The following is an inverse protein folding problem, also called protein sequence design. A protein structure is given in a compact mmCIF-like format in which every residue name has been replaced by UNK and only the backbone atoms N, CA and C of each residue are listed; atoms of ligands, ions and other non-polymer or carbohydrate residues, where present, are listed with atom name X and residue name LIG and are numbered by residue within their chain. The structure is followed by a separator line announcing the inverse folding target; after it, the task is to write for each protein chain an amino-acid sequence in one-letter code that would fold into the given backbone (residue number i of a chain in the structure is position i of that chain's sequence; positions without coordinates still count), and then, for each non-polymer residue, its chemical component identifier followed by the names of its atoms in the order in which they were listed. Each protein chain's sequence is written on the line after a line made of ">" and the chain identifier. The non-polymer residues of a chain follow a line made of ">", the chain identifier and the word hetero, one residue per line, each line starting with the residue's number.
data_IF_808793946224
#
_entry.id   IF_808793946224
#
_cell.length_a   1.000
_cell.length_b   1.000
_cell.length_c   1.000
_cell.angle_alpha   90.00
_cell.angle_beta   90.00
_cell.angle_gamma   90.00
#
_symmetry.space_group_name_H-M   'P 1'
#
loop_
_entity.id
_entity.type
_entity.pdbx_description
1 polymer ?
#
# COMPACT_ATOMS: atom_id res chain seq x y z
N UNK A 1 22.81 3.59 -42.82
CA UNK A 1 22.08 5.00 -41.87
C UNK A 1 20.86 4.01 -41.52
N UNK A 2 19.51 3.31 -42.45
CA UNK A 2 18.50 2.37 -42.14
C UNK A 2 18.02 1.66 -41.17
N UNK A 3 19.28 0.33 -40.83
CA UNK A 3 19.40 0.01 -40.02
C UNK A 3 19.82 0.69 -39.17
N UNK A 4 20.82 1.32 -38.06
CA UNK A 4 21.10 2.23 -37.71
C UNK A 4 19.60 3.11 -36.71
N UNK A 5 18.98 3.39 -37.61
CA UNK A 5 17.40 4.42 -37.25
C UNK A 5 16.82 3.37 -36.85
N UNK A 6 16.51 1.95 -37.42
CA UNK A 6 15.69 1.55 -36.64
C UNK A 6 16.24 0.83 -35.21
N UNK A 7 17.22 0.66 -35.00
CA UNK A 7 17.69 0.05 -33.75
C UNK A 7 17.62 0.92 -33.19
N UNK A 8 17.99 2.40 -33.26
CA UNK A 8 17.13 3.26 -31.88
C UNK A 8 15.61 3.63 -32.57
N UNK A 9 14.71 3.42 -33.05
CA UNK A 9 13.44 3.43 -32.76
C UNK A 9 12.80 1.92 -31.65
N UNK A 10 13.30 1.11 -32.16
CA UNK A 10 13.29 0.02 -31.48
C UNK A 10 13.82 0.03 -30.11
N UNK A 11 14.94 0.33 -29.46
CA UNK A 11 15.50 0.92 -28.50
C UNK A 11 14.41 1.92 -27.36
N UNK A 12 14.61 2.94 -28.22
CA UNK A 12 13.55 3.92 -27.60
C UNK A 12 11.73 3.30 -27.28
N UNK A 13 11.80 2.51 -27.94
CA UNK A 13 10.21 2.22 -28.29
C UNK A 13 10.09 1.27 -26.81
N UNK A 14 10.87 -0.01 -26.92
CA UNK A 14 11.01 -0.63 -25.47
C UNK A 14 11.55 0.07 -23.91
N UNK A 15 12.33 1.12 -24.29
CA UNK A 15 12.29 1.81 -23.13
C UNK A 15 11.17 2.49 -22.69
N UNK A 16 10.43 3.05 -23.82
CA UNK A 16 9.18 4.08 -23.53
C UNK A 16 8.47 2.57 -22.94
N UNK A 17 7.98 1.68 -23.51
CA UNK A 17 7.28 0.44 -22.43
C UNK A 17 7.59 0.06 -21.41
N UNK A 18 9.05 0.00 -21.25
CA UNK A 18 9.39 -0.26 -20.06
C UNK A 18 8.99 0.73 -18.85
N UNK A 19 8.87 1.70 -19.11
CA UNK A 19 8.68 3.28 -18.24
C UNK A 19 7.32 3.02 -17.81
N UNK A 20 6.40 2.97 -19.28
CA UNK A 20 5.25 2.89 -18.49
C UNK A 20 4.98 1.39 -18.13
N UNK A 21 4.85 0.40 -18.10
CA UNK A 21 4.78 -0.95 -17.35
C UNK A 21 5.43 -0.58 -15.86
N UNK A 22 6.69 -0.05 -15.40
CA UNK A 22 7.30 0.87 -14.19
C UNK A 22 6.06 1.35 -13.59
N UNK A 23 5.84 2.57 -14.14
CA UNK A 23 4.74 3.63 -13.71
C UNK A 23 3.31 2.88 -13.22
N UNK A 24 2.83 1.93 -14.55
CA UNK A 24 1.84 1.16 -14.11
C UNK A 24 1.76 0.20 -12.56
N UNK A 25 3.03 -0.26 -12.67
CA UNK A 25 2.93 -1.12 -11.38
C UNK A 25 3.41 -0.54 -10.22
N UNK A 26 3.83 0.80 -9.84
CA UNK A 26 3.58 1.61 -8.57
C UNK A 26 2.37 2.11 -8.74
N UNK A 27 1.76 2.60 -9.69
CA UNK A 27 0.42 3.29 -9.01
C UNK A 27 -0.55 1.77 -8.81
N UNK A 28 -0.53 0.69 -9.55
CA UNK A 28 -1.13 -0.37 -8.84
C UNK A 28 -0.82 -0.83 -7.11
N UNK A 29 0.79 -0.63 -7.05
CA UNK A 29 0.90 -0.99 -6.06
C UNK A 29 0.42 0.19 -5.15
N UNK A 30 0.79 1.27 -4.98
CA UNK A 30 -0.11 2.22 -4.53
C UNK A 30 -1.57 2.37 -4.38
N UNK A 31 -2.50 1.79 -5.38
CA UNK A 31 -3.60 2.05 -5.05
C UNK A 31 -4.50 0.53 -3.89
N UNK A 32 -3.35 -0.28 -4.10
CA UNK A 32 -3.65 -1.69 -3.29
C UNK A 32 -3.42 -1.82 -1.79
N UNK A 33 -2.06 -1.09 -1.63
CA UNK A 33 -1.83 -0.70 -0.27
C UNK A 33 -2.95 0.18 0.33
N UNK A 34 -3.30 1.34 0.00
CA UNK A 34 -4.25 1.93 0.22
C UNK A 34 -5.52 1.67 0.60
N UNK A 35 -6.04 0.33 -0.17
CA UNK A 35 -7.48 -0.66 -0.02
C UNK A 35 -7.13 -1.39 0.89
N UNK A 36 -6.43 -1.86 1.85
CA UNK A 36 -5.89 -2.82 2.25
C UNK A 36 -5.71 -2.09 3.98
N UNK A 37 -4.84 -1.07 3.62
CA UNK A 37 -4.62 -0.31 5.07
C UNK A 37 -6.52 0.70 5.51
N UNK A 38 -7.15 0.98 4.74
CA UNK A 38 -8.22 1.07 4.60
C UNK A 38 -9.23 -0.38 6.13
N UNK A 39 -9.33 -1.26 5.18
CA UNK A 39 -9.57 -2.53 5.47
C UNK A 39 -8.99 -3.25 6.89
N UNK A 40 -7.63 -2.77 7.16
CA UNK A 40 -7.19 -2.83 8.18
C UNK A 40 -6.96 -2.30 9.76
N UNK A 41 -7.89 -0.90 8.98
CA UNK A 41 -8.24 0.15 10.05
C UNK A 41 -9.87 -0.45 10.70
N UNK A 42 -10.55 -0.72 9.86
CA UNK A 42 -11.94 -1.21 9.82
C UNK A 42 -12.08 -2.01 10.51
N UNK A 43 -11.19 -3.12 10.50
CA UNK A 43 -11.25 -4.70 11.30
C UNK A 43 -10.51 -4.46 12.46
N UNK A 44 -9.49 -3.02 12.86
CA UNK A 44 -9.31 -2.87 13.97
C UNK A 44 -10.30 -2.10 14.80
N UNK A 45 -11.49 -1.59 14.37
CA UNK A 45 -12.52 -0.59 14.90
C UNK A 45 -11.84 0.57 14.75
N UNK A 46 -11.11 1.19 13.92
CA UNK A 46 -10.23 2.23 13.80
C UNK A 46 -11.43 2.95 13.19
N UNK A 47 -11.35 4.54 12.92
CA UNK A 47 -11.77 4.92 11.98
C UNK A 47 -10.98 5.49 10.68
N UNK A 48 -11.66 4.67 9.04
CA UNK A 48 -11.00 4.43 7.86
C UNK A 48 -10.50 6.41 7.54
N UNK A 49 -10.73 7.25 7.76
CA UNK A 49 -10.61 8.63 7.91
C UNK A 49 -9.50 8.98 8.27
N UNK A 50 -8.96 8.11 9.36
CA UNK A 50 -7.21 8.05 9.34
C UNK A 50 -6.26 8.04 8.57
N UNK A 51 -6.89 7.61 7.36
CA UNK A 51 -6.07 7.36 6.14
C UNK A 51 -5.87 8.38 5.44
N UNK A 52 -6.48 9.41 5.66
CA UNK A 52 -7.14 10.58 5.09
C UNK A 52 -6.71 11.71 5.97
N UNK A 53 -6.66 11.92 7.05
CA UNK A 53 -6.71 13.16 7.87
C UNK A 53 -5.38 13.96 8.39
N UNK A 54 -6.01 15.12 8.72
CA UNK A 54 -4.40 15.87 8.59
C UNK A 54 -4.17 15.78 10.34
N UNK A 55 -4.80 15.39 11.04
CA UNK A 55 -4.42 15.29 12.66
C UNK A 55 -3.21 14.06 12.89
N UNK A 56 -3.59 12.85 11.51
CA UNK A 56 -2.18 12.05 11.64
C UNK A 56 -1.59 11.88 10.80
N UNK A 57 -1.93 13.01 9.79
CA UNK A 57 -0.91 13.02 8.35
C UNK A 57 0.35 12.50 8.36
N UNK A 58 1.32 12.92 9.55
CA UNK A 58 2.48 12.79 9.84
C UNK A 58 2.86 11.33 9.94
N UNK A 59 2.34 10.83 10.86
CA UNK A 59 2.04 9.16 11.10
C UNK A 59 1.57 8.07 10.34
N UNK A 60 0.53 8.87 9.39
CA UNK A 60 -0.01 7.90 8.42
C UNK A 60 0.86 7.79 7.07
N UNK A 61 1.57 9.29 6.60
CA UNK A 61 2.33 9.01 5.73
C UNK A 61 3.33 7.95 5.84
N UNK A 62 4.28 7.81 7.28
CA UNK A 62 4.97 6.63 7.35
C UNK A 62 4.59 5.20 7.41
N UNK A 63 3.09 4.98 8.05
CA UNK A 63 2.24 3.94 7.90
C UNK A 63 2.17 3.45 6.21
N UNK A 64 1.43 4.00 5.55
CA UNK A 64 1.71 4.22 3.92
C UNK A 64 2.72 3.94 3.30
N UNK A 65 3.97 4.57 3.50
CA UNK A 65 5.59 4.34 3.06
C UNK A 65 5.57 2.66 3.26
N UNK A 66 5.78 2.27 4.59
CA UNK A 66 5.82 0.49 5.52
C UNK A 66 4.66 -0.38 4.65
N UNK A 67 3.46 0.53 4.50
CA UNK A 67 2.72 -0.66 3.98
C UNK A 67 3.12 -0.48 1.69
N UNK A 68 3.17 0.30 1.50
CA UNK A 68 3.83 -0.20 0.11
C UNK A 68 5.04 -1.14 -0.33
N UNK A 69 5.76 -0.83 0.90
CA UNK A 69 7.58 -1.26 0.61
C UNK A 69 7.09 -3.07 1.51
N UNK A 70 6.08 -3.19 2.15
CA UNK A 70 5.70 -4.46 2.77
C UNK A 70 5.57 -5.23 1.57
N UNK A 71 5.95 -6.82 2.09
CA UNK A 71 5.95 -7.86 1.07
C UNK A 71 5.58 -9.07 1.70
N UNK A 72 4.74 -8.53 2.38
CA UNK A 72 3.37 -9.66 3.20
C UNK A 72 1.66 -9.70 2.91
N UNK A 73 1.74 -8.95 1.65
CA UNK A 73 0.31 -8.90 1.14
C UNK A 73 -0.56 -10.36 1.24
N UNK A 74 0.12 -10.75 0.56
CA UNK A 74 -0.71 -12.34 0.71
C UNK A 74 -1.15 -12.71 2.20
N UNK A 75 -0.54 -12.20 3.30
CA UNK A 75 -0.70 -12.75 4.06
C UNK A 75 -1.75 -11.44 4.75
N UNK A 76 -1.56 -10.58 3.91
CA UNK A 76 -2.67 -9.70 4.85
C UNK A 76 -4.01 -9.66 3.89
N UNK A 77 -3.86 -9.78 2.52
CA UNK A 77 -5.20 -10.46 2.28
C UNK A 77 -6.06 -11.54 3.10
N UNK A 78 -5.23 -12.63 3.03
CA UNK A 78 -5.84 -13.78 3.78
C UNK A 78 -6.15 -13.70 5.25
N UNK A 79 -5.74 -12.73 6.12
CA UNK A 79 -5.54 -12.17 7.32
C UNK A 79 -7.24 -11.16 6.95
N UNK A 80 -7.51 -10.19 6.14
CA UNK A 80 -8.33 -9.63 6.03
C UNK A 80 -9.31 -10.47 5.55
N UNK A 81 -9.37 -11.11 4.51
CA UNK A 81 -10.86 -11.99 4.33
C UNK A 81 -11.32 -13.16 4.84
N UNK A 82 -10.48 -14.04 5.45
CA UNK A 82 -10.87 -15.47 6.35
C UNK A 82 -11.12 -15.17 7.68
N UNK A 83 -10.76 -13.73 8.23
CA UNK A 83 -11.41 -13.55 9.10
C UNK A 83 -10.39 -14.01 10.94
N UNK A 84 -9.64 -14.93 9.55
CA UNK A 84 -8.57 -15.56 10.33
C UNK A 84 -8.11 -15.21 11.87
N UNK A 85 -8.64 -15.73 13.12
CA UNK A 85 -8.42 -15.40 14.55
C UNK A 85 -6.91 -15.48 14.65
N UNK A 86 -6.77 -14.15 14.92
CA UNK A 86 -5.07 -13.73 15.02
C UNK A 86 -4.72 -12.82 15.01
N UNK A 87 -3.36 -12.43 15.66
CA UNK A 87 -3.39 -11.15 15.88
C UNK A 87 -2.07 -10.35 14.34
N UNK A 88 -2.38 -9.06 14.16
CA UNK A 88 -1.68 -8.42 12.94
C UNK A 88 -0.02 -8.71 13.02
N UNK A 89 0.49 -9.49 13.63
CA UNK A 89 2.28 -9.33 13.75
C UNK A 89 2.59 -9.47 12.73
N UNK A 90 2.36 -9.81 11.93
CA UNK A 90 3.14 -9.97 10.35
C UNK A 90 3.31 -9.01 9.76
N UNK A 91 1.99 -7.66 9.92
CA UNK A 91 2.01 -6.11 9.57
C UNK A 91 2.84 -5.20 10.25
N UNK A 92 4.15 -4.86 9.53
CA UNK A 92 5.16 -4.18 10.21
C UNK A 92 4.43 -2.56 10.69
N UNK A 93 2.98 -2.42 10.68
CA UNK A 93 2.63 -1.07 11.27
C UNK A 93 1.39 -1.63 12.12
N UNK A 94 1.18 -3.25 12.83
CA UNK A 94 0.72 -3.43 13.80
C UNK A 94 0.79 -2.51 15.03
N UNK A 95 2.30 -2.43 15.33
CA UNK A 95 1.91 -1.82 16.57
C UNK A 95 1.22 0.26 17.02
N UNK A 96 1.64 0.21 15.63
CA UNK A 96 1.35 1.60 14.98
C UNK A 96 -0.50 1.89 15.28
N UNK A 97 -0.86 0.82 15.02
CA UNK A 97 -2.39 1.00 14.66
C UNK A 97 -2.63 0.44 16.38
N UNK A 98 -2.49 -0.56 17.07
CA UNK A 98 -2.47 -0.89 18.41
C UNK A 98 -2.49 0.95 19.19
N UNK A 99 -1.64 1.37 19.03
CA UNK A 99 -1.26 3.02 19.61
C UNK A 99 -2.61 3.51 19.24
N UNK A 100 -2.88 3.89 18.13
CA UNK A 100 -3.86 5.10 17.86
C UNK A 100 -5.09 3.94 18.14
N UNK A 101 -5.68 2.88 18.65
CA UNK A 101 -6.82 2.17 19.39
C UNK A 101 -6.92 2.62 20.08
N UNK A 102 -5.60 2.52 21.29
CA UNK A 102 -5.38 3.00 22.29
C UNK A 102 -5.63 4.36 22.92
N UNK A 103 -5.86 5.54 21.80
CA UNK A 103 -5.57 7.02 22.10
C UNK A 103 -6.62 7.50 21.30
N UNK A 104 -7.49 6.94 20.31
CA UNK A 104 -8.65 6.96 19.62
C UNK A 104 -9.68 6.63 20.03
N UNK A 105 -11.06 7.27 19.76
CA UNK A 105 -12.61 6.31 20.14
C UNK A 105 -12.42 5.78 18.89
N UNK A 106 -13.22 4.90 19.35
CA UNK A 106 -13.56 3.43 18.39
C UNK A 106 -14.46 3.97 16.87
N UNK A 107 -14.57 3.69 15.92
CA UNK A 107 -15.78 4.28 14.84
C UNK A 107 -16.61 3.49 15.44
N UNK A 108 -17.95 4.32 16.09
CA UNK A 108 -19.34 3.60 16.45
C UNK A 108 -19.92 2.61 15.27
#
# INVERSE_FOLDING_TARGET
>A
MVSMMSQITLAVGLLAAALIIVWWYLRYKDAHSERRMVRMLIRLGLDPELASSGDTEAIMVAVRKRCRECQAEDLCERWLDFGISGDNRFCPNAEVFRRLGAKLPRAA
#
